data_IF_418354832735
#
_entry.id   IF_418354832735
#
_cell.length_a   1.000
_cell.length_b   1.000
_cell.length_c   1.000
_cell.angle_alpha   90.00
_cell.angle_beta   90.00
_cell.angle_gamma   90.00
#
_symmetry.space_group_name_H-M   'P 1'
#
loop_
_entity.id
_entity.type
_entity.pdbx_description
1 polymer ?
#
# COMPACT_ATOMS: atom_id res chain seq x y z
N UNK A 1 14.72 5.91 -18.82
CA UNK A 1 14.98 4.54 -17.54
C UNK A 1 14.16 4.30 -16.79
N UNK A 2 13.58 2.99 -16.54
CA UNK A 2 12.58 3.12 -15.46
C UNK A 2 13.02 3.44 -14.45
N UNK A 3 12.18 4.01 -13.32
CA UNK A 3 12.23 4.10 -12.00
C UNK A 3 11.35 3.72 -11.27
N UNK A 4 12.15 1.97 -9.91
CA UNK A 4 11.25 1.92 -9.00
C UNK A 4 11.41 1.59 -8.05
N UNK A 5 10.17 1.51 -7.57
CA UNK A 5 10.18 1.63 -5.85
C UNK A 5 9.92 0.50 -5.38
N UNK A 6 10.17 0.78 -4.02
CA UNK A 6 10.17 -0.71 -3.29
C UNK A 6 8.55 -0.02 -2.56
N UNK A 7 7.50 -1.16 -2.54
CA UNK A 7 6.52 -1.68 -1.73
C UNK A 7 6.48 -2.36 -0.79
N UNK A 8 6.06 -2.01 0.38
CA UNK A 8 5.67 -2.46 1.76
C UNK A 8 4.15 -2.20 2.31
N UNK A 9 4.18 -3.86 2.79
CA UNK A 9 2.94 -3.78 3.75
C UNK A 9 3.05 -4.71 4.62
N UNK A 10 2.22 -3.76 6.02
CA UNK A 10 2.11 -4.77 7.25
C UNK A 10 0.66 -4.99 7.83
N UNK A 11 0.14 -6.13 7.57
CA UNK A 11 -1.21 -6.09 8.05
C UNK A 11 -0.95 -6.84 10.10
N UNK A 12 -1.46 -5.84 10.58
CA UNK A 12 -1.98 -6.50 12.20
C UNK A 12 -3.12 -6.51 12.43
N UNK A 13 -3.30 -7.51 13.77
CA UNK A 13 -4.29 -7.68 14.31
C UNK A 13 -4.64 -6.50 15.34
N UNK A 14 -5.57 -6.75 15.78
CA UNK A 14 -6.25 -5.48 16.90
C UNK A 14 -5.65 -5.53 18.16
N UNK A 15 -4.49 -6.44 18.35
CA UNK A 15 -3.11 -6.19 19.25
C UNK A 15 -2.31 -5.76 18.94
N UNK A 16 -1.97 -5.50 17.87
CA UNK A 16 -0.65 -4.55 17.31
C UNK A 16 -0.18 -6.07 16.89
N UNK A 17 -0.26 -6.97 17.03
CA UNK A 17 0.77 -8.27 16.09
C UNK A 17 0.76 -8.58 14.95
N UNK A 18 1.87 -8.58 14.35
CA UNK A 18 2.35 -8.84 12.73
C UNK A 18 1.66 -10.02 12.47
N UNK A 19 0.35 -9.99 11.46
CA UNK A 19 -0.20 -11.44 11.10
C UNK A 19 0.67 -11.46 9.86
N UNK A 20 0.77 -10.91 8.82
CA UNK A 20 1.49 -10.52 7.73
C UNK A 20 2.40 -9.25 7.18
N UNK A 21 3.56 -9.76 6.67
CA UNK A 21 4.41 -8.53 5.70
C UNK A 21 4.16 -8.92 4.26
N UNK A 22 4.27 -7.83 3.34
CA UNK A 22 4.59 -8.71 2.01
C UNK A 22 5.15 -6.86 1.58
N UNK A 23 6.14 -7.60 0.45
CA UNK A 23 7.46 -6.74 -0.28
C UNK A 23 6.92 -6.71 -1.75
N UNK A 24 7.25 -5.28 -2.36
CA UNK A 24 7.15 -6.01 -3.88
C UNK A 24 7.80 -4.81 -4.41
N UNK A 25 8.89 -4.82 -5.80
CA UNK A 25 9.43 -4.12 -6.17
C UNK A 25 8.32 -3.34 -7.61
N UNK A 26 7.93 -2.33 -8.08
CA UNK A 26 6.93 -1.47 -8.97
C UNK A 26 7.40 -0.72 -10.03
N UNK A 27 7.62 -0.23 -11.16
CA UNK A 27 7.88 0.83 -11.63
C UNK A 27 7.09 1.45 -11.54
N UNK A 28 7.06 3.04 -10.93
CA UNK A 28 6.51 4.50 -10.25
C UNK A 28 6.65 5.19 -10.94
N UNK A 29 7.33 5.54 -11.94
CA UNK A 29 8.16 6.72 -11.92
C UNK A 29 8.71 7.85 -11.15
N UNK A 30 9.06 7.37 -10.25
CA UNK A 30 9.22 8.82 -9.27
C UNK A 30 8.33 9.09 -8.44
N UNK A 31 6.60 8.95 -8.40
CA UNK A 31 5.63 9.03 -8.10
C UNK A 31 5.60 8.50 -6.73
N UNK A 32 5.20 9.33 -5.53
CA UNK A 32 5.12 9.39 -4.08
C UNK A 32 3.53 8.75 -4.16
N UNK A 33 3.01 9.02 -4.45
CA UNK A 33 1.58 8.83 -4.15
C UNK A 33 1.04 7.83 -5.12
N UNK A 34 1.39 7.08 -6.30
CA UNK A 34 1.38 6.45 -6.77
C UNK A 34 2.03 5.44 -6.09
N UNK A 35 2.95 5.14 -5.43
CA UNK A 35 4.03 4.48 -4.85
C UNK A 35 3.06 3.97 -3.52
N UNK A 36 2.60 4.83 -2.91
CA UNK A 36 1.59 4.75 -1.30
C UNK A 36 0.70 3.83 -1.63
N UNK A 37 -0.67 4.47 -3.07
CA UNK A 37 -1.74 3.76 -3.28
C UNK A 37 -1.24 2.21 -3.79
N UNK A 38 -0.51 2.22 -4.30
CA UNK A 38 0.09 0.74 -4.77
C UNK A 38 0.31 -0.06 -3.82
N UNK A 39 0.72 0.12 -2.46
CA UNK A 39 1.21 -0.15 -1.60
C UNK A 39 -0.43 -0.59 -0.94
N UNK A 40 -1.25 0.15 -0.87
CA UNK A 40 -1.96 -0.07 -0.28
C UNK A 40 -3.17 -1.06 -1.10
N UNK A 41 -2.93 -0.75 -2.38
CA UNK A 41 -3.57 -1.81 -3.09
C UNK A 41 -3.15 -3.49 -2.91
N UNK A 42 -2.32 -3.54 -2.93
CA UNK A 42 -1.30 -4.93 -2.72
C UNK A 42 -1.68 -4.99 -1.25
N UNK A 43 -1.73 -4.31 -0.40
CA UNK A 43 -2.09 -4.80 0.78
C UNK A 43 -3.53 -5.37 1.47
N UNK A 44 -4.18 -4.45 0.62
CA UNK A 44 -6.05 -4.71 0.50
C UNK A 44 -6.21 -6.34 -0.24
N UNK A 45 -5.72 -6.92 -1.57
CA UNK A 45 -5.47 -7.70 -2.50
C UNK A 45 -5.19 -9.12 -1.51
N UNK A 46 -3.87 -8.84 -0.34
CA UNK A 46 -3.38 -9.59 0.70
C UNK A 46 -4.50 -9.77 1.75
N UNK A 47 -5.29 -8.72 2.22
CA UNK A 47 -6.42 -8.97 3.11
C UNK A 47 -7.30 -9.67 2.66
N UNK A 48 -7.84 -9.52 1.26
CA UNK A 48 -8.92 -10.09 1.05
C UNK A 48 -8.48 -11.72 0.66
N UNK A 49 -7.15 -12.12 0.51
CA UNK A 49 -6.77 -13.45 0.01
C UNK A 49 -6.82 -14.26 1.28
N UNK A 50 -6.71 -13.52 2.67
CA UNK A 50 -6.97 -14.14 3.81
C UNK A 50 -7.88 -14.18 4.54
N UNK A 51 -8.94 -13.20 3.79
CA UNK A 51 -10.29 -13.59 4.64
C UNK A 51 -10.51 -12.36 5.73
N UNK A 52 -9.62 -10.83 5.90
CA UNK A 52 -9.37 -10.31 7.01
C UNK A 52 -10.44 -9.16 6.56
N UNK A 53 -11.27 -8.64 7.59
CA UNK A 53 -12.24 -8.03 7.73
C UNK A 53 -12.53 -7.63 9.26
N UNK A 54 -13.27 -6.40 9.84
CA UNK A 54 -13.16 -5.20 9.30
C UNK A 54 -11.36 -4.69 9.06
N UNK A 55 -11.45 -3.86 8.29
CA UNK A 55 -10.03 -3.57 8.22
C UNK A 55 -9.87 -1.82 8.72
N UNK A 56 -8.69 -1.53 8.81
CA UNK A 56 -8.07 0.20 9.22
C UNK A 56 -6.70 -0.07 8.25
N UNK A 57 -7.28 1.14 7.35
CA UNK A 57 -5.90 1.66 6.12
C UNK A 57 -5.54 2.86 6.74
N UNK A 58 -4.36 2.32 7.16
CA UNK A 58 -3.26 3.65 7.71
C UNK A 58 -2.31 3.81 6.66
N UNK A 59 -2.42 5.22 6.14
CA UNK A 59 -1.60 5.52 5.34
C UNK A 59 -1.18 7.13 5.97
N UNK A 60 0.62 7.30 5.66
CA UNK A 60 1.08 8.50 5.87
C UNK A 60 1.62 9.62 5.00
N UNK A 61 0.40 9.74 4.04
CA UNK A 61 0.06 10.42 3.08
C UNK A 61 -1.34 10.98 3.96
N UNK A 62 -1.44 12.31 3.31
CA UNK A 62 -3.00 13.00 3.57
C UNK A 62 -3.27 12.73 2.46
N UNK A 63 -2.77 13.15 2.08
CA UNK A 63 -3.74 13.24 0.10
C UNK A 63 -3.83 12.08 -0.39
N UNK A 64 -3.09 10.63 0.23
CA UNK A 64 -3.60 9.50 -0.59
C UNK A 64 -4.99 9.32 0.19
N UNK A 65 -5.11 9.37 1.88
CA UNK A 65 -6.02 8.71 2.45
C UNK A 65 -7.29 9.75 2.07
N UNK A 66 -7.06 11.20 1.51
CA UNK A 66 -8.03 11.95 1.08
C UNK A 66 -8.54 11.26 0.04
N UNK A 67 -7.96 10.86 -1.00
CA UNK A 67 -7.80 10.71 -2.51
C UNK A 67 -9.21 9.14 -2.58
N UNK A 68 -8.12 8.00 -1.20
CA UNK A 68 -9.00 7.18 -1.42
C UNK A 68 -10.80 7.47 -0.40
N UNK A 69 -10.64 8.03 -0.02
CA UNK A 69 -12.09 8.72 1.06
C UNK A 69 -12.65 9.35 -0.49
N UNK A 70 -12.42 10.32 -1.09
CA UNK A 70 -13.00 10.88 -2.06
C UNK A 70 -13.41 10.01 -3.76
N UNK A 71 -12.49 8.46 -3.58
CA UNK A 71 -12.31 8.07 -5.00
C UNK A 71 -11.87 8.92 -6.22
N UNK A 72 -11.32 9.87 -5.74
CA UNK A 72 -10.67 10.55 -6.92
C UNK A 72 -9.46 11.36 -6.36
N UNK A 73 -8.31 11.90 -7.18
CA UNK A 73 -7.32 12.74 -7.38
C UNK A 73 -7.01 13.37 -8.23
N UNK A 74 -7.90 13.65 -9.46
CA UNK A 74 -7.64 14.23 -10.78
C UNK A 74 -6.75 13.83 -11.68
N UNK A 75 -5.46 13.14 -11.18
CA UNK A 75 -4.85 12.36 -12.20
C UNK A 75 -5.08 11.15 -12.50
N UNK A 76 -5.05 10.88 -13.90
CA UNK A 76 -5.75 10.01 -14.70
C UNK A 76 -4.94 8.10 -14.38
N UNK A 77 -3.44 8.08 -13.98
CA UNK A 77 -3.06 7.06 -13.60
C UNK A 77 -3.31 6.40 -11.95
N UNK A 78 -3.21 7.88 -11.40
CA UNK A 78 -3.46 7.80 -9.82
C UNK A 78 -5.07 7.13 -9.45
N UNK A 79 -6.34 7.63 -10.21
CA UNK A 79 -7.79 7.07 -10.02
C UNK A 79 -7.80 6.21 -10.58
N UNK A 80 -6.96 5.19 -11.92
CA UNK A 80 -7.20 4.26 -11.97
C UNK A 80 -7.08 3.55 -10.50
N UNK A 81 -5.72 3.62 -9.92
CA UNK A 81 -5.53 2.39 -9.14
C UNK A 81 -6.25 2.44 -7.59
N UNK A 82 -7.08 4.15 -7.41
CA UNK A 82 -8.21 4.58 -6.95
C UNK A 82 -9.13 4.07 -6.86
N UNK A 83 -9.71 3.66 -8.32
CA UNK A 83 -10.69 3.11 -8.38
C UNK A 83 -10.95 1.37 -8.14
N UNK A 84 -9.76 1.10 -8.69
CA UNK A 84 -9.64 -0.55 -8.02
C UNK A 84 -9.92 -0.49 -6.23
N UNK A 85 -8.81 0.15 -5.56
CA UNK A 85 -8.90 0.35 -4.05
C UNK A 85 -10.51 0.21 -3.87
N UNK A 86 -11.46 1.37 -4.26
CA UNK A 86 -12.53 1.21 -4.20
C UNK A 86 -13.67 0.02 -4.31
N UNK A 87 -13.10 -0.61 -5.39
CA UNK A 87 -13.95 -1.33 -5.47
C UNK A 87 -13.53 -2.68 -4.62
N UNK A 88 -12.77 -2.86 -4.14
CA UNK A 88 -12.37 -3.88 -2.97
C UNK A 88 -12.84 -3.46 -1.72
N UNK A 89 -12.42 -2.15 -1.03
CA UNK A 89 -12.92 -1.88 0.22
C UNK A 89 -14.71 -1.84 0.81
N UNK A 90 -15.30 -0.99 -0.80
CA UNK A 90 -16.74 -0.84 -0.90
C UNK A 90 -17.40 -2.43 -1.01
N UNK A 91 -16.87 -3.24 -1.17
CA UNK A 91 -17.53 -4.88 -1.25
C UNK A 91 -18.15 -4.92 -0.10
N UNK A 92 -16.97 -5.09 1.03
CA UNK A 92 -17.44 -5.53 2.50
C UNK A 92 -17.43 -4.42 3.47
N UNK A 93 -18.10 -3.08 2.85
CA UNK A 93 -18.11 -1.68 3.66
C UNK A 93 -17.63 -2.00 5.20
N UNK A 94 -16.67 -2.29 5.60
CA UNK A 94 -16.44 -2.16 7.16
C UNK A 94 -14.87 -2.46 7.10
N UNK A 95 -14.33 -0.81 6.69
CA UNK A 95 -13.56 -0.04 6.27
C UNK A 95 -13.17 0.99 7.13
N UNK A 96 -12.22 1.74 7.51
CA UNK A 96 -11.81 2.99 8.04
C UNK A 96 -10.18 3.37 7.44
N UNK A 97 -10.30 4.46 6.74
CA UNK A 97 -8.82 4.92 5.99
C UNK A 97 -8.32 6.08 7.21
N UNK A 98 -7.20 6.26 8.12
CA UNK A 98 -7.08 6.99 8.86
C UNK A 98 -5.30 7.18 8.33
N UNK A 99 -5.35 8.52 8.58
CA UNK A 99 -3.63 8.79 8.22
C UNK A 99 -2.88 9.30 9.72
N UNK A 100 -1.72 8.59 9.38
CA UNK A 100 -0.72 8.14 10.80
C UNK A 100 0.86 9.01 10.64
N UNK A 101 1.42 9.29 11.45
CA UNK A 101 2.68 9.80 11.33
C UNK A 101 3.49 9.12 10.61
N UNK A 102 4.26 9.37 9.98
CA UNK A 102 5.53 8.76 9.09
C UNK A 102 6.45 7.79 10.12
N UNK A 103 6.27 8.67 11.30
CA UNK A 103 7.61 7.70 12.67
C UNK A 103 6.90 6.90 13.37
N UNK A 104 5.18 6.24 12.60
CA UNK A 104 4.73 5.07 13.62
C UNK A 104 4.98 3.92 12.42
N UNK A 105 5.77 3.98 10.99
CA UNK A 105 5.89 3.47 9.84
C UNK A 105 7.15 2.81 9.75
N UNK A 106 8.21 3.33 10.61
CA UNK A 106 9.49 3.20 10.34
C UNK A 106 9.24 0.98 9.71
N UNK A 107 9.06 0.23 10.64
CA UNK A 107 9.16 -1.38 9.52
C UNK A 107 8.46 -1.08 8.16
N UNK A 108 7.46 -0.43 8.14
CA UNK A 108 6.56 -0.69 6.77
C UNK A 108 7.71 0.50 5.37
N UNK A 109 8.62 1.04 6.03
CA UNK A 109 9.59 1.85 5.10
C UNK A 109 10.55 0.98 4.87
N UNK A 110 11.33 0.34 6.27
CA UNK A 110 12.46 -0.77 5.83
C UNK A 110 12.12 -1.49 5.00
N UNK A 111 10.54 -2.08 5.02
CA UNK A 111 10.47 -3.38 4.10
C UNK A 111 10.12 -2.22 2.79
N UNK A 112 9.88 -1.57 2.40
CA UNK A 112 9.96 -1.13 1.12
C UNK A 112 11.87 -0.71 0.68
N UNK A 113 12.34 -0.09 0.97
CA UNK A 113 13.85 -0.58 1.31
C UNK A 113 14.39 -1.35 0.77
N UNK A 114 14.04 -3.01 1.50
CA UNK A 114 14.38 -4.06 1.71
C UNK A 114 13.74 -4.82 0.00
N UNK A 115 12.65 -3.76 -0.08
CA UNK A 115 11.76 -4.68 -1.67
C UNK A 115 13.22 -3.98 -2.84
N UNK A 116 13.47 -2.95 -2.26
CA UNK A 116 14.01 -2.20 -3.57
C UNK A 116 15.28 -2.72 -3.73
N UNK A 117 16.45 -3.13 -2.53
CA UNK A 117 17.63 -3.84 -2.49
C UNK A 117 17.59 -5.06 -2.70
N UNK A 118 16.81 -6.30 -2.70
CA UNK A 118 16.74 -7.22 -3.03
C UNK A 118 16.38 -8.13 -4.82
N UNK A 119 16.40 -6.98 -5.62
CA UNK A 119 16.08 -7.06 -6.87
C UNK A 119 17.82 -6.92 -7.61
N UNK A 120 18.85 -6.91 -6.84
CA UNK A 120 20.25 -6.94 -7.37
C UNK A 120 20.49 -8.61 -7.72
N UNK A 121 19.96 -9.37 -7.11
CA UNK A 121 20.53 -10.94 -6.43
C UNK A 121 19.59 -11.97 -6.89
N UNK A 122 19.00 -11.68 -8.36
CA UNK A 122 19.17 -12.96 -9.23
C UNK A 122 19.55 -12.70 -10.22
N UNK A 123 20.64 -12.61 -10.28
CA UNK A 123 21.60 -13.25 -11.16
C UNK A 123 21.65 -14.46 -10.62
N UNK A 124 21.68 -16.13 -11.47
CA UNK A 124 21.84 -17.19 -10.84
C UNK A 124 22.63 -17.50 -12.67
N UNK A 125 23.57 -18.02 -12.62
CA UNK A 125 24.11 -18.15 -14.06
C UNK A 125 23.38 -19.27 -14.56
#
# INVERSE_FOLDING_TARGET
KAVFAGLGCIIRNCEGAVMVTATSKKPCLGDVEITEVLAILGGLMLAAEVTLSPLVIESDSNSVTKFILKGISCRGELDLIICEIRVLIDQDNQYRVVYTSRSCKLVTHDLAKMALANSESRGVD
#
